data_IF_080966262265
#
_entry.id   IF_080966262265
#
_cell.length_a   1.000
_cell.length_b   1.000
_cell.length_c   1.000
_cell.angle_alpha   90.00
_cell.angle_beta   90.00
_cell.angle_gamma   90.00
#
_symmetry.space_group_name_H-M   'P 1'
#
loop_
_entity.id
_entity.type
_entity.pdbx_description
1 polymer ?
#
# COMPACT_ATOMS: atom_id res chain seq x y z
N UNK A 1 -7.90 -8.90 20.70
CA UNK A 1 -7.82 -7.77 20.37
C UNK A 1 -6.47 -7.71 19.08
N UNK A 2 -6.96 -7.32 18.11
CA UNK A 2 -5.69 -7.41 17.15
C UNK A 2 -5.48 -5.87 17.09
N UNK A 3 -4.00 -5.98 18.07
CA UNK A 3 -3.24 -4.57 17.62
C UNK A 3 -3.03 -4.05 16.57
N UNK A 4 -4.00 -3.23 16.13
CA UNK A 4 -3.91 -1.95 15.45
C UNK A 4 -1.79 -1.65 14.63
N UNK A 5 -1.26 -1.68 14.04
CA UNK A 5 -0.22 -1.56 14.21
C UNK A 5 0.09 -0.06 13.09
N UNK A 6 -0.14 1.24 13.58
CA UNK A 6 0.14 2.58 12.71
C UNK A 6 1.24 2.70 12.25
N UNK A 7 1.16 2.52 10.51
CA UNK A 7 2.27 2.65 10.02
C UNK A 7 2.15 4.19 9.38
N UNK A 8 3.31 4.95 9.91
CA UNK A 8 3.58 6.29 9.39
C UNK A 8 5.00 6.42 8.31
N UNK A 9 4.97 6.85 7.50
CA UNK A 9 5.90 6.76 6.06
C UNK A 9 5.79 7.96 6.48
N UNK A 10 7.88 8.26 6.84
CA UNK A 10 8.19 9.88 7.32
C UNK A 10 8.67 10.23 6.31
N UNK A 11 9.20 9.79 5.24
CA UNK A 11 9.81 10.51 4.17
C UNK A 11 9.14 10.76 3.02
N UNK A 12 8.09 9.72 2.60
CA UNK A 12 7.01 9.67 1.53
C UNK A 12 6.54 8.26 1.23
N UNK A 13 6.22 7.96 0.12
CA UNK A 13 5.89 6.24 -0.15
C UNK A 13 7.21 5.44 -0.67
N UNK A 14 7.80 4.35 -0.44
CA UNK A 14 8.48 3.70 -0.92
C UNK A 14 8.90 3.96 -2.71
N UNK A 15 9.87 3.50 -2.86
CA UNK A 15 10.70 4.18 -4.35
C UNK A 15 9.75 3.62 -5.31
N UNK A 16 9.70 4.01 -6.26
CA UNK A 16 9.05 3.44 -7.59
C UNK A 16 7.24 3.59 -7.60
N UNK A 17 6.81 4.18 -6.27
CA UNK A 17 5.19 4.06 -6.12
C UNK A 17 5.10 5.36 -6.25
N UNK A 18 3.40 5.68 -6.36
CA UNK A 18 2.81 6.77 -6.54
C UNK A 18 1.50 6.94 -6.27
N UNK A 19 0.84 7.94 -5.41
CA UNK A 19 -0.30 8.04 -5.28
C UNK A 19 -0.85 9.23 -5.73
N UNK A 20 -2.19 8.76 -6.80
CA UNK A 20 -2.62 9.74 -7.48
C UNK A 20 -4.21 10.00 -7.01
N UNK A 21 -4.12 11.08 -6.42
CA UNK A 21 -6.26 11.66 -6.03
C UNK A 21 -6.79 11.81 -7.34
N UNK A 22 -7.44 11.25 -7.63
CA UNK A 22 -8.73 12.19 -9.07
C UNK A 22 -9.26 12.73 -8.25
N UNK A 23 -10.02 14.14 -8.88
CA UNK A 23 -11.29 14.49 -7.83
C UNK A 23 -12.21 14.43 -9.14
N UNK A 24 -13.10 13.37 -7.99
CA UNK A 24 -13.86 12.91 -8.37
C UNK A 24 -15.58 13.32 -7.83
N UNK A 25 -16.77 13.31 -8.67
CA UNK A 25 -17.82 14.71 -8.51
C UNK A 25 -18.08 14.11 -6.99
N UNK A 26 -18.37 12.74 -6.71
CA UNK A 26 -19.11 12.29 -5.84
C UNK A 26 -17.96 11.99 -3.99
N UNK A 27 -16.44 11.21 -4.60
CA UNK A 27 -15.63 10.85 -4.04
C UNK A 27 -14.47 10.94 -4.32
N UNK A 28 -13.22 11.45 -3.28
CA UNK A 28 -11.90 11.47 -4.13
C UNK A 28 -11.63 10.07 -4.38
N UNK A 29 -11.14 9.65 -5.35
CA UNK A 29 -10.70 8.19 -5.50
C UNK A 29 -8.90 8.50 -5.31
N UNK A 30 -8.78 7.33 -4.73
CA UNK A 30 -7.36 7.63 -4.34
C UNK A 30 -6.49 6.40 -4.47
N UNK A 31 -5.51 6.29 -5.59
CA UNK A 31 -4.86 5.07 -6.12
C UNK A 31 -3.27 5.29 -5.93
N UNK A 32 -2.74 3.81 -5.80
CA UNK A 32 -1.44 3.65 -5.27
C UNK A 32 -0.95 3.06 -6.51
N UNK A 33 -0.31 3.28 -7.64
CA UNK A 33 0.58 3.02 -8.27
C UNK A 33 2.21 2.02 -8.19
N UNK A 34 2.61 1.44 -8.83
CA UNK A 34 4.24 0.58 -8.94
C UNK A 34 3.87 -0.52 -8.48
N UNK A 35 3.14 -1.33 -8.07
CA UNK A 35 2.96 -2.85 -8.14
C UNK A 35 3.50 -3.71 -9.21
N UNK A 36 4.31 -4.59 -8.81
CA UNK A 36 4.98 -5.73 -9.54
C UNK A 36 3.88 -6.31 -10.31
N UNK A 37 2.85 -6.45 -10.13
CA UNK A 37 2.31 -7.27 -11.37
C UNK A 37 1.10 -6.08 -12.03
N UNK A 38 1.79 -4.73 -11.98
CA UNK A 38 1.43 -3.58 -13.53
C UNK A 38 -0.18 -3.25 -13.29
N UNK A 39 -0.75 -3.56 -11.49
CA UNK A 39 -1.81 -3.54 -10.88
C UNK A 39 -1.93 -2.09 -9.99
N UNK A 40 -3.02 -1.33 -9.77
CA UNK A 40 -2.59 -0.54 -8.97
C UNK A 40 -3.78 -0.66 -7.50
N UNK A 41 -3.57 0.07 -6.43
CA UNK A 41 -4.47 -0.32 -5.26
C UNK A 41 -4.95 0.96 -5.36
N UNK A 42 -6.50 0.81 -5.22
CA UNK A 42 -7.97 1.63 -5.10
C UNK A 42 -7.89 2.03 -3.18
N UNK A 43 -7.02 1.78 -2.58
CA UNK A 43 -7.40 1.65 -0.82
C UNK A 43 -5.75 1.67 -0.47
N UNK A 44 -5.58 2.54 0.45
CA UNK A 44 -4.41 2.84 1.17
C UNK A 44 -4.34 1.89 2.12
N UNK A 45 -5.36 1.18 2.65
CA UNK A 45 -5.22 -0.16 3.23
C UNK A 45 -4.44 -1.02 2.71
N UNK A 46 -5.03 -1.63 1.65
CA UNK A 46 -4.34 -2.55 0.34
C UNK A 46 -2.86 -2.30 0.30
N UNK A 47 -2.57 -1.03 0.37
CA UNK A 47 -1.07 -0.65 -0.28
C UNK A 47 -0.36 -0.58 1.00
N UNK A 48 -0.82 -0.49 2.37
CA UNK A 48 -0.25 -0.57 3.64
C UNK A 48 0.82 -2.00 3.70
N UNK A 49 -0.70 -2.94 3.57
CA UNK A 49 -0.33 -4.33 4.02
C UNK A 49 0.53 -4.51 3.24
N UNK A 50 1.30 -4.12 1.57
CA UNK A 50 1.81 -4.67 0.49
C UNK A 50 3.22 -3.91 1.30
N UNK A 51 3.46 -2.77 1.66
CA UNK A 51 4.49 -2.22 2.48
C UNK A 51 5.30 -2.70 3.33
N UNK A 52 4.18 -3.01 3.76
CA UNK A 52 4.44 -3.50 5.49
C UNK A 52 5.43 -4.99 5.08
N UNK A 53 5.11 -5.55 4.06
CA UNK A 53 5.77 -7.03 3.68
C UNK A 53 7.04 -6.68 2.77
N UNK A 54 6.59 -5.77 2.25
CA UNK A 54 7.90 -4.69 1.68
C UNK A 54 9.28 -4.55 2.44
N UNK A 55 8.84 -4.02 3.56
CA UNK A 55 9.91 -3.19 4.54
C UNK A 55 10.40 -4.23 5.58
N UNK A 56 9.30 -5.70 5.36
CA UNK A 56 10.06 -7.10 6.21
C UNK A 56 9.68 -7.40 7.57
N UNK A 57 8.78 -6.22 7.64
CA UNK A 57 8.23 -5.98 9.58
C UNK A 57 7.48 -7.10 10.20
N UNK A 58 7.43 -7.79 10.91
CA UNK A 58 7.25 -8.81 11.33
C UNK A 58 7.39 -9.96 10.92
N UNK A 59 8.72 -10.17 9.88
CA UNK A 59 9.50 -11.44 9.45
C UNK A 59 8.51 -11.85 8.08
N UNK A 60 7.65 -11.37 7.71
CA UNK A 60 6.58 -11.69 6.71
C UNK A 60 7.59 -10.76 5.32
N UNK A 61 8.18 -11.27 4.37
CA UNK A 61 8.77 -10.68 2.89
C UNK A 61 7.49 -10.60 1.92
N UNK A 62 7.97 -9.92 0.99
CA UNK A 62 7.32 -10.36 -0.19
C UNK A 62 6.71 -11.56 -0.41
N UNK A 63 7.06 -12.70 -0.36
CA UNK A 63 7.19 -14.23 -0.45
C UNK A 63 5.56 -14.91 0.21
N UNK A 64 5.67 -14.06 1.53
CA UNK A 64 4.25 -14.03 2.13
C UNK A 64 3.51 -12.72 2.16
N UNK A 65 3.07 -11.95 1.01
CA UNK A 65 2.37 -10.56 0.95
C UNK A 65 0.77 -11.14 1.30
N UNK A 66 0.55 -10.27 1.89
CA UNK A 66 -1.14 -10.76 2.21
C UNK A 66 -2.15 -9.98 1.18
N UNK A 67 -1.51 -8.79 0.37
CA UNK A 67 -2.09 -7.66 -0.19
C UNK A 67 -2.87 -8.19 -1.44
N UNK A 68 -4.04 -7.73 -1.95
CA UNK A 68 -4.57 -8.11 -2.83
C UNK A 68 -4.21 -8.39 -4.51
N UNK A 69 -2.73 -7.65 -4.48
CA UNK A 69 -1.82 -7.81 -5.98
C UNK A 69 -0.88 -9.06 -5.43
N UNK A 70 -0.55 -9.40 -5.12
CA UNK A 70 0.41 -10.07 -4.76
C UNK A 70 -0.13 -11.54 -4.92
#
# INVERSE_FOLDING_TARGET
MPRGHKVEFVVGLPSGYMHAEHPSACHPIKEFFGHPSGKHFASARDFIEHCVSLMGIGGYGLHNCACKLC
#
